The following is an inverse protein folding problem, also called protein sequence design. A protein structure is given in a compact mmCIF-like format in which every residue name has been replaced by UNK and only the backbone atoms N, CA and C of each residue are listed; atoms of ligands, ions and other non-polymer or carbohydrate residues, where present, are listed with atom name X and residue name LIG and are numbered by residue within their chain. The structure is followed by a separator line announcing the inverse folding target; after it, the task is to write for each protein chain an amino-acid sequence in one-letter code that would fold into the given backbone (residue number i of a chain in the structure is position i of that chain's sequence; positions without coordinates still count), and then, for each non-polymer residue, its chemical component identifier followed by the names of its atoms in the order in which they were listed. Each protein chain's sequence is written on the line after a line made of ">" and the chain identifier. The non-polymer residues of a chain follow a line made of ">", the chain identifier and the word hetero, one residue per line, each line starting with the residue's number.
data_IF_911995711200
#
_entry.id   IF_911995711200
#
_cell.length_a   1.000
_cell.length_b   1.000
_cell.length_c   1.000
_cell.angle_alpha   90.00
_cell.angle_beta   90.00
_cell.angle_gamma   90.00
#
_symmetry.space_group_name_H-M   'P 1'
#
loop_
_entity.id
_entity.type
_entity.pdbx_description
1 polymer ?
#
# COMPACT_ATOMS: atom_id res chain seq x y z
N UNK A 1 17.60 8.91 -0.49
CA UNK A 1 16.25 8.56 0.27
C UNK A 1 15.37 7.93 -0.25
N UNK A 2 15.14 6.69 -1.03
CA UNK A 2 14.36 6.60 -1.96
C UNK A 2 12.92 6.48 -1.45
N UNK A 3 12.30 7.18 -2.28
CA UNK A 3 10.52 7.05 -2.19
C UNK A 3 9.81 6.02 -2.20
N UNK A 4 9.16 5.43 -1.41
CA UNK A 4 8.79 4.15 -1.49
C UNK A 4 7.58 4.50 -2.11
N UNK A 5 7.21 5.47 -2.13
CA UNK A 5 5.49 5.98 -2.79
C UNK A 5 5.63 5.88 -4.35
N UNK A 6 6.96 5.85 -5.13
CA UNK A 6 6.85 5.50 -6.75
C UNK A 6 7.27 3.94 -6.10
N UNK A 7 7.75 3.08 -5.52
CA UNK A 7 8.25 1.55 -6.05
C UNK A 7 6.90 0.79 -6.35
N UNK A 8 5.95 0.98 -5.21
CA UNK A 8 4.40 0.46 -5.58
C UNK A 8 3.16 1.29 -4.99
N UNK A 9 2.71 1.39 -6.30
CA UNK A 9 1.47 2.16 -6.45
C UNK A 9 0.43 1.87 -7.16
N UNK A 10 -1.09 2.41 -7.08
CA UNK A 10 -2.27 1.82 -8.23
C UNK A 10 -2.60 3.44 -8.50
N UNK A 11 -2.67 3.51 -9.89
CA UNK A 11 -3.12 5.03 -9.99
C UNK A 11 -5.02 4.73 -10.54
N UNK A 12 -6.10 5.43 -10.13
CA UNK A 12 -7.01 4.94 -10.55
C UNK A 12 -7.71 6.31 -10.95
N UNK A 13 -8.45 6.59 -11.74
CA UNK A 13 -8.89 7.95 -12.33
C UNK A 13 -9.98 8.19 -11.34
N UNK A 14 -10.25 9.29 -11.47
CA UNK A 14 -11.46 9.89 -10.60
C UNK A 14 -13.11 9.50 -11.20
N UNK A 15 -13.02 9.16 -12.24
CA UNK A 15 -13.88 8.76 -13.36
C UNK A 15 -14.50 7.35 -13.02
N UNK A 16 -12.83 6.61 -13.09
CA UNK A 16 -13.37 5.26 -12.86
C UNK A 16 -14.04 4.34 -11.48
N UNK A 17 -14.32 5.55 -10.33
CA UNK A 17 -14.86 5.01 -8.99
C UNK A 17 -16.42 5.17 -8.81
N UNK A 18 -17.63 4.43 -9.78
CA UNK A 18 -18.43 4.38 -9.24
C UNK A 18 -19.65 5.17 -8.30
N UNK A 19 -20.52 5.64 -8.28
CA UNK A 19 -21.25 6.33 -7.48
C UNK A 19 -21.83 4.81 -5.60
N UNK A 20 -21.64 3.58 -6.51
CA UNK A 20 -21.71 2.53 -5.30
C UNK A 20 -20.34 1.85 -4.91
N UNK A 21 -19.07 2.32 -5.05
CA UNK A 21 -18.12 2.25 -4.86
C UNK A 21 -17.26 1.34 -5.41
N UNK A 22 -15.46 1.04 -5.13
CA UNK A 22 -14.33 0.48 -6.50
C UNK A 22 -14.03 -0.59 -5.52
N UNK A 23 -14.03 -1.55 -5.46
CA UNK A 23 -12.79 -2.04 -4.43
C UNK A 23 -12.01 -3.09 -5.67
N UNK A 24 -10.83 -2.80 -5.15
CA UNK A 24 -9.57 -2.89 -5.58
C UNK A 24 -8.73 -4.12 -4.93
N UNK A 25 -8.40 -4.60 -5.30
CA UNK A 25 -7.33 -5.75 -4.67
C UNK A 25 -5.87 -5.55 -5.80
N UNK A 26 -4.81 -5.23 -5.12
CA UNK A 26 -3.15 -5.28 -5.71
C UNK A 26 -2.45 -5.97 -5.52
N UNK A 27 -1.27 -7.04 -5.84
CA UNK A 27 0.20 -7.84 -5.52
C UNK A 27 1.04 -7.25 -6.07
N UNK A 28 2.31 -6.99 -5.31
CA UNK A 28 3.12 -6.85 -5.59
C UNK A 28 3.65 -8.16 -6.25
N UNK A 29 4.45 -7.47 -7.54
CA UNK A 29 4.96 -9.07 -8.12
C UNK A 29 6.37 -8.48 -7.45
N UNK A 30 7.59 -9.94 -8.21
CA UNK A 30 8.58 -9.98 -7.59
C UNK A 30 9.79 -8.76 -7.60
N UNK A 31 10.08 -8.17 -8.60
CA UNK A 31 10.64 -6.94 -8.82
C UNK A 31 10.20 -5.96 -8.14
N UNK A 32 9.33 -5.97 -7.52
CA UNK A 32 8.43 -4.69 -6.96
C UNK A 32 8.67 -4.92 -5.45
N UNK A 33 8.65 -6.23 -4.70
CA UNK A 33 9.30 -6.45 -3.41
C UNK A 33 10.56 -6.58 -3.21
N UNK A 34 11.23 -7.01 -4.24
CA UNK A 34 12.54 -6.82 -3.79
C UNK A 34 13.24 -5.11 -3.96
N UNK A 35 12.46 -4.49 -4.59
CA UNK A 35 12.89 -3.02 -4.69
C UNK A 35 12.43 -2.27 -3.25
N UNK A 36 11.16 -2.92 -2.90
CA UNK A 36 10.84 -2.96 -1.44
C UNK A 36 11.82 -3.40 -0.42
N UNK A 37 11.94 -4.33 -0.50
CA UNK A 37 12.70 -4.68 0.72
C UNK A 37 14.11 -4.16 0.76
N UNK A 38 14.71 -4.05 -0.06
CA UNK A 38 15.82 -3.44 -0.30
C UNK A 38 16.36 -2.13 0.17
N UNK A 39 15.03 -1.57 0.07
CA UNK A 39 14.65 0.45 0.50
C UNK A 39 14.61 0.49 2.12
N UNK A 40 13.78 -0.66 2.05
CA UNK A 40 13.31 -0.94 4.01
C UNK A 40 14.08 -1.36 4.50
N UNK A 41 15.40 -1.97 4.10
CA UNK A 41 16.34 -2.49 4.85
C UNK A 41 15.80 -4.31 5.35
N UNK A 42 15.12 -4.78 4.84
CA UNK A 42 14.67 -6.03 4.87
C UNK A 42 15.47 -7.55 4.36
N UNK A 43 15.22 -8.51 4.36
CA UNK A 43 16.19 -9.27 3.80
C UNK A 43 15.57 -9.60 2.67
N UNK A 44 13.83 -9.88 2.83
CA UNK A 44 13.07 -10.21 1.53
C UNK A 44 11.96 -9.50 1.95
N UNK A 45 10.81 -9.75 1.08
CA UNK A 45 9.55 -9.52 1.27
C UNK A 45 8.80 -11.16 0.69
N UNK A 46 8.55 -11.94 1.07
CA UNK A 46 8.13 -12.90 0.64
C UNK A 46 6.43 -12.77 -0.11
N UNK A 47 5.60 -11.70 0.41
CA UNK A 47 4.40 -11.57 0.01
C UNK A 47 4.00 -10.06 0.22
N UNK A 48 3.53 -9.59 -0.48
CA UNK A 48 2.88 -8.36 -0.01
C UNK A 48 1.51 -8.03 -1.27
N UNK A 49 0.22 -7.37 -0.42
CA UNK A 49 -0.36 -6.91 -0.95
C UNK A 49 -1.40 -5.92 -0.42
N UNK A 50 -2.62 -5.65 -1.43
CA UNK A 50 -3.57 -4.70 -0.37
C UNK A 50 -5.07 -4.50 -1.31
N UNK A 51 -6.02 -4.40 -0.06
CA UNK A 51 -7.43 -4.68 -0.66
C UNK A 51 -7.82 -3.78 -0.32
N UNK A 52 -8.69 -2.85 -0.86
CA UNK A 52 -9.07 -1.48 -0.78
C UNK A 52 -10.49 -0.79 -1.18
N UNK A 53 -11.47 0.05 -0.76
CA UNK A 53 -12.35 -0.06 -0.61
C UNK A 53 -12.79 1.48 -0.92
N UNK A 54 -12.76 2.03 -2.11
CA UNK A 54 -13.00 3.20 -2.76
C UNK A 54 -14.35 3.82 -2.36
N UNK A 55 -14.96 4.88 -2.27
CA UNK A 55 -16.36 5.43 -1.95
C UNK A 55 -16.30 6.73 -2.34
N UNK A 56 -16.74 7.26 -3.13
CA UNK A 56 -17.03 8.83 -3.70
C UNK A 56 -18.55 9.04 -3.34
N UNK A 57 -19.06 9.82 -2.55
CA UNK A 57 -19.94 10.32 -2.65
C UNK A 57 -20.27 11.70 -3.25
N UNK A 58 -21.18 12.07 -4.09
CA UNK A 58 -21.52 13.42 -4.70
C UNK A 58 -20.75 14.67 -3.79
N UNK A 59 -20.18 15.43 -4.68
CA UNK A 59 -19.08 16.36 -3.99
C UNK A 59 -18.53 16.19 -3.19
N UNK A 60 -17.72 15.14 -2.74
CA UNK A 60 -17.31 15.28 -1.65
C UNK A 60 -16.04 14.18 -1.85
N UNK A 61 -15.08 14.45 -0.53
CA UNK A 61 -13.24 13.45 -1.21
C UNK A 61 -13.56 12.14 -1.45
N UNK A 62 -12.96 11.58 -2.27
CA UNK A 62 -12.66 10.03 -2.17
C UNK A 62 -12.51 9.36 -0.82
N UNK A 63 -12.96 9.01 -0.46
CA UNK A 63 -12.41 7.95 1.07
C UNK A 63 -12.14 6.27 0.52
N UNK A 64 -11.12 6.12 1.09
CA UNK A 64 -10.23 4.68 0.71
C UNK A 64 -9.68 4.22 2.05
N UNK A 65 -10.35 2.52 2.11
CA UNK A 65 -10.24 2.20 3.18
C UNK A 65 -9.72 0.87 2.89
N UNK A 66 -9.13 0.14 3.85
CA UNK A 66 -8.32 -1.23 3.14
C UNK A 66 -7.41 -1.34 4.49
N UNK A 67 -6.77 -2.74 3.93
CA UNK A 67 -6.27 -3.28 4.57
C UNK A 67 -4.80 -3.57 3.42
N UNK A 68 -3.68 -3.95 4.18
CA UNK A 68 -1.97 -4.20 3.82
C UNK A 68 -1.91 -5.28 4.43
N UNK A 69 -1.43 -6.57 3.81
CA UNK A 69 -0.87 -7.98 4.09
C UNK A 69 0.07 -8.07 3.54
N UNK A 70 1.17 -8.08 4.37
CA UNK A 70 2.86 -8.34 4.20
C UNK A 70 3.23 -10.01 4.82
N UNK A 71 4.19 -10.62 4.60
CA UNK A 71 5.33 -11.52 4.81
C UNK A 71 6.23 -11.29 4.61
N UNK A 72 7.37 -10.42 5.57
CA UNK A 72 8.42 -9.91 5.76
C UNK A 72 9.74 -11.23 6.33
N UNK A 73 11.12 -10.86 5.72
CA UNK A 73 11.90 -11.74 6.35
C UNK A 73 12.89 -10.58 7.06
N UNK A 74 13.08 -10.63 7.95
CA UNK A 74 14.42 -9.97 8.46
C UNK A 74 15.39 -10.71 9.37
N UNK A 75 16.66 -10.38 9.11
CA UNK A 75 17.80 -11.10 9.92
C UNK A 75 17.62 -10.18 11.12
N UNK A 76 17.69 -10.72 12.28
CA UNK A 76 18.14 -10.75 13.92
C UNK A 76 19.14 -9.88 13.95
N UNK A 77 19.17 -8.63 14.29
CA UNK A 77 20.68 -7.55 14.82
C UNK A 77 20.98 -8.40 16.21
N UNK A 78 20.75 -9.49 16.81
CA UNK A 78 21.37 -9.61 17.75
C UNK A 78 21.67 -11.35 17.71
N UNK A 79 20.36 -12.48 16.92
CA UNK A 79 20.64 -13.47 16.83
C UNK A 79 21.29 -13.85 15.54
N UNK A 80 21.67 -13.10 14.75
CA UNK A 80 21.67 -12.83 13.47
C UNK A 80 20.91 -14.22 12.52
N UNK A 81 19.52 -14.86 13.29
CA UNK A 81 18.97 -15.99 12.57
C UNK A 81 17.37 -15.09 12.32
N UNK A 82 16.90 -16.10 11.19
CA UNK A 82 16.15 -15.50 10.30
C UNK A 82 14.66 -15.75 10.78
N UNK A 83 14.07 -14.20 10.66
CA UNK A 83 13.10 -13.81 11.68
C UNK A 83 12.17 -13.82 10.30
N UNK A 84 10.76 -14.43 10.47
CA UNK A 84 9.60 -14.33 9.95
C UNK A 84 8.42 -12.71 10.50
N UNK A 85 8.29 -12.25 9.74
CA UNK A 85 6.72 -11.60 10.23
C UNK A 85 5.75 -11.72 9.30
N UNK A 86 4.98 -11.64 9.35
CA UNK A 86 3.13 -11.11 9.01
C UNK A 86 3.04 -9.57 9.49
N UNK A 87 2.52 -9.41 8.61
CA UNK A 87 1.82 -7.41 8.65
C UNK A 87 0.42 -7.37 8.22
N UNK A 88 -0.71 -7.46 8.98
CA UNK A 88 -1.83 -6.92 8.60
C UNK A 88 -2.27 -5.68 9.23
N UNK A 89 -2.31 -4.48 8.38
CA UNK A 89 -3.16 -3.22 8.76
C UNK A 89 -3.45 -2.74 7.96
N UNK A 90 -4.85 -2.32 9.16
CA UNK A 90 -5.75 -1.41 8.09
C UNK A 90 -5.40 0.35 7.96
N UNK A 91 -6.11 0.79 7.06
CA UNK A 91 -5.85 2.34 6.86
C UNK A 91 -7.13 2.49 6.48
N UNK A 92 -7.35 4.05 6.54
CA UNK A 92 -8.60 4.83 6.06
C UNK A 92 -7.80 5.94 5.36
N UNK A 93 -8.27 6.44 4.33
CA UNK A 93 -7.19 7.53 4.26
C UNK A 93 -8.52 8.32 3.11
N UNK A 94 -8.44 9.77 2.98
CA UNK A 94 -9.00 10.83 2.27
C UNK A 94 -8.63 11.38 1.04
N UNK A 95 -8.86 11.43 0.13
CA UNK A 95 -7.95 12.08 -1.02
C UNK A 95 -9.11 13.40 -1.40
N UNK A 96 -8.42 14.65 -1.82
CA UNK A 96 -9.32 15.66 -1.50
C UNK A 96 -8.74 16.27 -2.76
N UNK A 97 -9.02 17.04 -3.48
CA UNK A 97 -8.26 17.77 -4.74
C UNK A 97 -7.60 18.68 -3.64
N UNK A 98 -6.27 19.30 -4.06
CA UNK A 98 -5.38 20.27 -3.18
C UNK A 98 -6.42 21.88 -3.42
N UNK A 99 -6.44 21.97 -2.30
CA UNK A 99 -7.05 23.48 -2.09
C UNK A 99 -6.21 24.00 -3.01
N UNK A 100 -6.32 25.31 -3.72
CA UNK A 100 -5.27 26.05 -4.30
C UNK A 100 -5.43 27.14 -3.60
N UNK A 101 -6.25 27.19 -2.02
CA UNK A 101 -6.16 28.47 -1.41
C UNK A 101 -5.50 28.10 0.17
N UNK A 102 -4.49 27.31 0.46
CA UNK A 102 -3.98 27.05 1.69
C UNK A 102 -2.75 27.68 1.55
#
# INVERSE_FOLDING_TARGET
>A
MTDLHSIWSKTIALEDIPERGLHVHIVADEATRGRLAHAAGLRDIARLEASADLTRPAGQPVRVTGEVTARVGQTCVVSLEPIEASIHEAFDLVFSPQDPAA
#
